data_IF_684899916473
#
_entry.id   IF_684899916473
#
_cell.length_a   1.000
_cell.length_b   1.000
_cell.length_c   1.000
_cell.angle_alpha   90.00
_cell.angle_beta   90.00
_cell.angle_gamma   90.00
#
_symmetry.space_group_name_H-M   'P 1'
#
loop_
_entity.id
_entity.type
_entity.pdbx_description
1 polymer ?
#
# COMPACT_ATOMS: atom_id res chain seq x y z
N UNK A 1 6.85 6.59 6.60
CA UNK A 1 5.70 5.64 6.13
C UNK A 1 5.95 4.39 6.37
N UNK A 2 5.15 3.52 6.41
CA UNK A 2 5.05 2.23 6.44
C UNK A 2 4.84 1.31 5.09
N UNK A 3 5.70 0.29 4.67
CA UNK A 3 5.01 -0.59 3.30
C UNK A 3 5.33 -1.78 3.33
N UNK A 4 3.86 -2.73 3.20
CA UNK A 4 3.75 -3.81 2.80
C UNK A 4 3.37 -4.15 1.20
N UNK A 5 3.49 -5.30 1.45
CA UNK A 5 2.84 -6.16 0.16
C UNK A 5 1.61 -7.70 0.52
N UNK A 6 0.73 -7.66 -0.10
CA UNK A 6 0.10 -8.76 0.00
C UNK A 6 0.89 -10.38 -0.37
N UNK A 7 1.17 -10.97 0.65
CA UNK A 7 1.36 -12.14 0.66
C UNK A 7 0.11 -13.46 -0.50
N UNK A 8 0.32 -13.91 -1.40
CA UNK A 8 -0.76 -14.69 -2.01
C UNK A 8 0.09 -16.15 -1.23
N UNK A 9 -0.80 -16.27 -0.02
CA UNK A 9 -0.68 -17.78 0.28
C UNK A 9 -1.78 -18.38 -0.76
N UNK A 10 -0.70 -19.46 -1.09
CA UNK A 10 -1.54 -20.54 -2.04
C UNK A 10 -2.44 -21.73 -1.33
N UNK A 11 -4.16 -21.04 -1.89
CA UNK A 11 -4.86 -21.93 -0.96
C UNK A 11 -6.37 -21.23 -0.78
N UNK A 12 -7.57 -21.63 -1.53
CA UNK A 12 -8.74 -21.33 -0.99
C UNK A 12 -9.01 -20.15 -1.01
N UNK A 13 -9.42 -19.17 -1.96
CA UNK A 13 -10.27 -18.27 -2.19
C UNK A 13 -9.94 -17.24 -1.20
N UNK A 14 -9.41 -17.26 -0.16
CA UNK A 14 -9.17 -15.87 0.85
C UNK A 14 -8.16 -14.92 0.07
N UNK A 15 -8.65 -14.26 -1.02
CA UNK A 15 -7.49 -13.32 -1.38
C UNK A 15 -7.00 -12.00 -0.49
N UNK A 16 -5.38 -12.28 0.16
CA UNK A 16 -4.50 -11.32 0.13
C UNK A 16 -4.63 -11.13 1.89
N UNK A 17 -5.06 -11.83 2.81
CA UNK A 17 -5.11 -11.65 4.17
C UNK A 17 -3.61 -11.19 4.70
N UNK A 18 -2.78 -12.20 4.48
CA UNK A 18 -1.30 -12.02 4.56
C UNK A 18 -0.21 -10.65 4.20
N UNK A 19 -0.42 -10.34 5.00
CA UNK A 19 0.98 -9.03 4.96
C UNK A 19 1.95 -9.20 4.96
N UNK A 20 3.24 -9.11 4.34
CA UNK A 20 4.50 -8.98 4.61
C UNK A 20 4.85 -7.75 4.94
N UNK A 21 5.60 -7.24 5.63
CA UNK A 21 6.13 -6.00 5.94
C UNK A 21 7.17 -5.73 5.57
N UNK A 22 7.79 -4.82 4.54
CA UNK A 22 9.21 -4.41 3.99
C UNK A 22 9.99 -2.92 5.32
N UNK A 23 9.02 -2.64 5.74
CA UNK A 23 9.87 -1.50 6.55
C UNK A 23 9.58 -1.45 8.05
N UNK A 24 9.73 -3.33 8.66
CA UNK A 24 9.83 -3.46 9.88
C UNK A 24 9.24 -2.36 11.16
N UNK A 25 7.79 -2.06 11.34
CA UNK A 25 7.09 -0.96 11.92
C UNK A 25 6.92 -1.50 13.39
N UNK A 26 7.02 -1.14 14.47
CA UNK A 26 6.77 -2.52 15.31
C UNK A 26 5.92 -2.00 16.26
N UNK A 27 4.72 -1.30 15.75
CA UNK A 27 3.47 -1.04 16.49
C UNK A 27 2.70 -2.11 15.63
N UNK A 28 1.14 -2.70 16.20
CA UNK A 28 0.29 -3.09 15.55
C UNK A 28 -0.69 -2.51 14.47
N UNK A 29 -1.21 -3.05 13.48
CA UNK A 29 -1.40 -2.45 12.27
C UNK A 29 -3.09 -2.83 12.10
N UNK A 30 -3.80 -1.91 11.19
CA UNK A 30 -5.05 -1.86 10.87
C UNK A 30 -5.16 -1.79 9.49
N UNK A 31 -5.38 -2.95 8.91
CA UNK A 31 -5.90 -2.64 7.56
C UNK A 31 -6.90 -2.27 6.87
N UNK A 32 -7.09 -1.05 6.14
CA UNK A 32 -7.96 -0.39 6.10
C UNK A 32 -8.38 -0.27 3.85
N UNK A 33 -9.14 -0.97 3.66
CA UNK A 33 -9.98 -0.85 2.09
C UNK A 33 -10.58 0.48 2.51
N UNK A 34 -10.49 1.28 0.76
CA UNK A 34 -11.40 2.44 0.59
C UNK A 34 -11.28 2.63 -0.82
N UNK A 35 -12.14 2.65 -1.50
CA UNK A 35 -12.58 3.25 -2.74
C UNK A 35 -12.13 4.49 -3.14
N UNK A 36 -11.72 5.48 -2.51
CA UNK A 36 -10.83 6.29 -2.69
C UNK A 36 -9.97 6.59 -1.69
N UNK A 37 -8.99 8.27 -1.72
CA UNK A 37 -8.57 8.58 -0.87
C UNK A 37 -9.05 9.23 0.30
N UNK A 38 -10.30 9.88 -0.25
CA UNK A 38 -11.10 10.73 0.86
C UNK A 38 -11.59 10.28 1.73
N UNK A 39 -11.75 8.84 1.39
CA UNK A 39 -12.90 7.50 2.47
C UNK A 39 -11.97 7.30 2.98
N UNK A 40 -10.40 6.79 2.58
CA UNK A 40 -9.44 6.46 2.96
C UNK A 40 -9.19 7.26 4.43
N UNK A 41 -8.80 8.57 3.85
CA UNK A 41 -8.27 9.46 4.96
C UNK A 41 -9.41 9.16 6.10
N UNK A 42 -11.13 9.74 6.01
CA UNK A 42 -12.01 9.80 6.71
C UNK A 42 -11.82 7.95 7.66
N UNK A 43 -11.63 7.52 7.10
CA UNK A 43 -11.21 6.08 7.83
C UNK A 43 -10.26 6.21 9.30
N UNK A 44 -9.08 6.47 8.38
CA UNK A 44 -7.83 6.63 8.99
C UNK A 44 -8.13 7.64 10.31
N UNK A 45 -8.52 9.32 9.94
CA UNK A 45 -8.89 9.80 10.93
C UNK A 45 -10.13 8.76 12.51
N UNK A 46 -10.80 8.37 11.41
CA UNK A 46 -12.02 7.59 12.64
C UNK A 46 -11.08 6.63 13.59
N UNK A 47 -10.11 5.80 13.17
CA UNK A 47 -9.59 4.36 13.70
C UNK A 47 -8.28 5.16 14.79
N UNK A 48 -7.55 6.46 14.70
CA UNK A 48 -7.19 7.33 15.39
C UNK A 48 -8.35 7.66 16.22
N UNK A 49 -9.12 8.06 16.47
CA UNK A 49 -9.89 9.19 17.05
C UNK A 49 -10.97 8.42 18.29
N UNK A 50 -10.47 6.72 17.95
CA UNK A 50 -10.47 5.51 18.56
C UNK A 50 -10.08 5.22 20.17
N UNK A 51 -8.91 6.29 20.05
CA UNK A 51 -7.47 6.26 21.07
C UNK A 51 -6.56 4.98 20.83
N UNK A 52 -6.75 4.04 19.99
CA UNK A 52 -5.77 3.21 19.74
C UNK A 52 -4.54 3.24 18.95
N UNK A 53 -3.52 2.46 19.67
CA UNK A 53 -2.17 3.23 19.27
C UNK A 53 -1.85 2.09 17.70
N UNK A 54 -2.79 2.18 16.92
CA UNK A 54 -2.25 0.95 15.77
C UNK A 54 -1.83 2.03 14.53
N UNK A 55 -1.27 1.48 13.51
CA UNK A 55 -1.03 2.01 12.10
C UNK A 55 -2.09 1.47 11.55
N UNK A 56 -2.43 2.92 10.62
CA UNK A 56 -3.49 2.61 9.57
C UNK A 56 -2.94 2.14 8.44
N UNK A 57 -2.56 1.03 7.74
CA UNK A 57 -2.23 0.21 6.35
C UNK A 57 -3.44 0.67 5.56
N UNK A 58 -3.07 1.25 4.12
CA UNK A 58 -4.31 1.60 3.30
C UNK A 58 -3.70 0.69 1.98
N UNK A 59 -5.08 -0.25 1.88
CA UNK A 59 -4.88 -1.38 0.67
C UNK A 59 -4.57 -0.35 -0.74
N UNK A 60 -4.07 -0.79 -1.02
CA UNK A 60 -3.42 -0.32 -2.90
C UNK A 60 -3.03 -1.13 -4.16
N UNK A 61 -4.09 -1.24 -4.44
CA UNK A 61 -4.05 -2.39 -5.78
C UNK A 61 -3.03 -1.67 -6.98
N UNK A 62 -2.40 -2.89 -7.33
CA UNK A 62 -1.19 -1.68 -8.81
C UNK A 62 -1.24 -3.25 -9.93
N UNK A 63 -1.21 -1.80 -10.72
CA UNK A 63 -0.88 -2.58 -12.23
C UNK A 63 0.26 -1.69 -12.87
N UNK A 64 1.26 -2.54 -12.86
CA UNK A 64 2.93 -2.10 -13.39
C UNK A 64 2.70 -2.30 -14.64
N UNK A 65 3.14 -1.36 -16.26
CA UNK A 65 2.42 -1.37 -17.33
C UNK A 65 3.18 -3.16 -17.81
N UNK A 66 2.90 -4.47 -18.54
CA UNK A 66 3.06 -5.47 -18.48
C UNK A 66 1.19 -6.33 -18.57
N UNK A 67 0.90 -5.97 -17.26
CA UNK A 67 -0.11 -6.58 -17.28
C UNK A 67 -1.82 -5.65 -17.06
N UNK A 68 -2.61 -5.54 -18.18
CA UNK A 68 -3.50 -4.31 -17.82
C UNK A 68 -4.73 -4.74 -18.64
N UNK A 69 -4.91 -6.07 -17.50
CA UNK A 69 -6.33 -6.51 -16.81
C UNK A 69 -6.77 -6.11 -16.12
N UNK A 70 -7.03 -4.93 -16.10
CA UNK A 70 -7.99 -4.37 -15.24
C UNK A 70 -9.16 -4.80 -14.18
N UNK A 71 -8.97 -5.45 -13.32
CA UNK A 71 -10.02 -5.98 -12.41
C UNK A 71 -10.10 -5.18 -11.22
N UNK A 72 -10.86 -4.20 -11.92
CA UNK A 72 -11.75 -2.80 -11.03
C UNK A 72 -11.76 -3.18 -9.60
N UNK A 73 -11.14 -3.75 -8.60
CA UNK A 73 -11.99 -3.89 -7.47
C UNK A 73 -12.29 -2.38 -6.73
N UNK A 74 -13.59 -3.10 -6.82
CA UNK A 74 -14.38 -1.30 -6.76
C UNK A 74 -14.55 -0.81 -4.80
N UNK A 75 -13.49 -1.47 -4.22
CA UNK A 75 -13.61 -1.61 -3.00
C UNK A 75 -12.23 -0.99 -2.67
N UNK A 76 -11.02 -0.88 -3.43
CA UNK A 76 -9.50 -0.44 -3.29
C UNK A 76 -9.20 0.81 -4.04
N UNK A 77 -8.41 1.31 -3.58
CA UNK A 77 -7.33 2.70 -4.47
C UNK A 77 -7.10 1.95 -5.52
N UNK A 78 -6.82 1.86 -6.25
CA UNK A 78 -6.59 1.14 -8.00
C UNK A 78 -5.38 2.30 -8.18
N UNK A 79 -4.11 2.18 -8.81
CA UNK A 79 -3.13 2.67 -9.19
C UNK A 79 -2.05 1.53 -10.42
N UNK A 80 -2.43 2.50 -11.51
CA UNK A 80 -1.94 1.97 -12.81
C UNK A 80 -0.84 3.02 -13.62
N UNK A 81 0.17 2.28 -13.54
CA UNK A 81 1.26 3.58 -14.08
C UNK A 81 2.82 2.48 -13.51
N UNK A 82 3.71 3.81 -13.30
CA UNK A 82 5.33 3.34 -13.31
C UNK A 82 5.61 3.45 -11.39
N UNK A 83 6.71 2.49 -11.68
CA UNK A 83 7.43 2.65 -10.59
C UNK A 83 7.39 3.98 -9.59
N UNK A 84 7.67 4.79 -10.51
CA UNK A 84 8.30 6.47 -10.34
C UNK A 84 7.12 7.18 -9.56
N UNK A 85 5.90 6.49 -10.44
CA UNK A 85 4.39 7.66 -10.04
C UNK A 85 3.77 6.72 -8.81
N UNK A 86 4.22 5.33 -8.38
CA UNK A 86 3.55 5.01 -7.23
C UNK A 86 4.36 5.24 -6.45
N UNK A 87 5.60 5.77 -6.57
CA UNK A 87 6.64 6.34 -5.19
C UNK A 87 6.20 7.73 -4.91
N UNK A 88 5.37 8.43 -5.71
CA UNK A 88 4.98 9.72 -5.80
C UNK A 88 3.67 9.93 -4.65
N UNK A 89 3.07 8.62 -5.48
CA UNK A 89 1.57 8.74 -4.81
C UNK A 89 1.37 7.95 -3.36
N UNK A 90 2.29 7.32 -2.97
CA UNK A 90 2.73 6.75 -1.72
C UNK A 90 3.53 7.65 -1.05
N UNK A 91 4.46 8.78 -0.86
CA UNK A 91 4.64 10.13 -0.87
C UNK A 91 3.38 11.32 -0.43
N UNK A 92 2.45 11.05 -1.60
CA UNK A 92 1.36 12.08 -1.18
C UNK A 92 0.47 11.56 0.11
N UNK A 93 0.23 10.02 -0.04
CA UNK A 93 -0.75 9.21 0.73
C UNK A 93 -0.01 9.95 2.60
N UNK A 94 1.38 9.51 2.74
CA UNK A 94 2.13 10.10 3.63
C UNK A 94 2.41 11.50 4.35
N UNK A 95 2.01 12.23 3.49
CA UNK A 95 2.41 13.98 3.32
C UNK A 95 1.09 14.10 3.49
N UNK A 96 -0.41 13.75 3.08
CA UNK A 96 -1.48 14.25 3.59
C UNK A 96 -2.12 13.47 4.32
N UNK A 97 -1.34 12.74 5.31
CA UNK A 97 -1.99 12.24 6.42
C UNK A 97 -3.57 11.25 5.92
N UNK A 98 -3.14 10.69 4.74
CA UNK A 98 -4.33 9.41 4.48
C UNK A 98 -4.35 8.07 5.11
N UNK A 99 -2.87 7.75 5.29
CA UNK A 99 -2.94 6.41 6.05
C UNK A 99 -1.53 6.76 6.78
N UNK A 100 -1.12 5.90 7.77
CA UNK A 100 0.65 5.66 8.18
C UNK A 100 1.24 5.10 7.44
N UNK A 101 0.72 4.08 6.73
CA UNK A 101 1.40 2.98 5.77
C UNK A 101 0.03 2.63 4.36
N UNK A 102 0.96 1.85 3.37
CA UNK A 102 0.30 1.29 2.14
C UNK A 102 0.64 -0.60 2.33
N UNK A 103 -0.08 -1.25 2.35
CA UNK A 103 -0.19 -2.27 1.37
C UNK A 103 -0.61 -2.50 -0.02
N UNK A 104 0.48 -2.91 -0.63
CA UNK A 104 0.83 -3.71 -2.18
C UNK A 104 -0.26 -4.73 -2.60
N UNK A 105 -1.49 -4.65 -3.45
CA UNK A 105 -2.29 -5.48 -3.81
C UNK A 105 -1.94 -5.60 -4.81
N UNK A 106 -1.39 -7.12 -5.50
CA UNK A 106 -1.42 -7.31 -7.38
C UNK A 106 -2.50 -6.80 -7.35
N UNK A 107 -3.17 -6.34 -8.59
CA UNK A 107 -3.81 -6.99 -9.78
C UNK A 107 -3.16 -8.46 -10.60
N UNK A 108 -4.35 -8.85 -10.73
CA UNK A 108 -4.24 -10.47 -11.52
C UNK A 108 -2.92 -10.47 -12.80
N UNK A 109 -2.28 -11.02 -12.28
CA UNK A 109 -0.74 -11.48 -13.42
C UNK A 109 0.49 -11.43 -12.78
N UNK A 110 0.44 -10.46 -11.57
CA UNK A 110 1.83 -10.32 -10.75
C UNK A 110 2.14 -11.55 -9.77
N UNK A 111 3.12 -11.64 -9.39
CA UNK A 111 3.88 -12.52 -8.49
C UNK A 111 4.48 -12.42 -7.22
N UNK A 112 4.08 -13.43 -6.59
CA UNK A 112 4.62 -12.21 -5.45
C UNK A 112 5.94 -11.74 -5.08
N UNK A 113 6.83 -12.22 -5.96
CA UNK A 113 8.36 -11.53 -6.18
C UNK A 113 8.27 -10.89 -6.99
N UNK A 114 7.46 -10.32 -8.07
CA UNK A 114 7.62 -9.43 -8.48
C UNK A 114 7.06 -8.08 -7.82
N UNK A 115 6.14 -8.30 -6.73
CA UNK A 115 5.41 -7.39 -6.13
C UNK A 115 6.24 -7.17 -4.88
N UNK A 116 7.24 -8.30 -4.29
CA UNK A 116 8.16 -7.79 -3.38
C UNK A 116 9.34 -6.55 -3.97
N UNK A 117 9.31 -7.29 -5.18
CA UNK A 117 11.17 -6.47 -5.73
C UNK A 117 10.03 -5.17 -5.94
N UNK A 118 9.10 -4.93 -6.98
CA UNK A 118 8.33 -3.72 -7.20
C UNK A 118 8.13 -2.63 -5.45
N UNK A 119 7.88 -3.27 -4.20
CA UNK A 119 7.90 -2.97 -3.10
C UNK A 119 9.41 -2.23 -2.85
N UNK A 120 10.26 -3.21 -2.99
CA UNK A 120 11.53 -2.59 -2.83
C UNK A 120 11.84 -1.49 -3.52
N UNK A 121 11.78 -1.73 -4.63
CA UNK A 121 12.15 -0.53 -5.86
C UNK A 121 11.91 0.50 -5.38
N UNK A 122 10.52 0.83 -5.21
CA UNK A 122 9.27 1.77 -4.28
C UNK A 122 10.46 2.58 -3.28
N UNK A 123 10.39 1.81 -2.31
CA UNK A 123 11.42 2.33 -0.84
C UNK A 123 13.26 2.93 -1.23
N UNK A 124 13.15 2.19 -2.59
CA UNK A 124 14.49 2.84 -2.74
C UNK A 124 14.53 4.39 -3.14
N UNK A 125 13.46 4.47 -3.89
CA UNK A 125 13.12 6.02 -4.68
C UNK A 125 12.54 6.63 -3.72
N UNK A 126 11.58 6.18 -2.36
CA UNK A 126 11.54 7.04 -1.37
C UNK A 126 12.90 7.11 -0.63
N UNK A 127 13.83 6.52 -0.23
CA UNK A 127 14.92 7.10 0.66
C UNK A 127 16.05 7.67 -0.83
N UNK A 128 15.81 7.74 -1.47
CA UNK A 128 16.37 9.03 -2.79
C UNK A 128 15.55 10.29 -2.57
N UNK A 129 14.02 10.22 -2.21
CA UNK A 129 13.80 11.38 -1.97
C UNK A 129 13.47 12.43 -0.55
N UNK A 130 14.20 11.34 0.72
CA UNK A 130 14.11 12.26 1.75
C UNK A 130 15.33 12.86 1.43
N UNK A 131 15.25 13.98 2.10
CA UNK A 131 15.87 15.30 1.69
C UNK A 131 17.37 14.47 2.88
N UNK A 132 18.56 14.51 2.69
CA UNK A 132 19.58 14.39 4.07
C UNK A 132 19.53 15.92 5.06
N UNK A 133 18.56 15.59 5.97
CA UNK A 133 18.67 16.90 6.83
C UNK A 133 19.29 16.68 7.41
N UNK A 134 20.35 18.55 6.76
CA UNK A 134 22.07 19.30 6.68
C UNK A 134 21.08 20.48 8.11
#
# INVERSE_FOLDING_TARGET
>A
MRLFVADQTDGDGARGDALSELTAGGSPVVRLSAPDLQRAKRGTARIHADGRDVAVVLDVAVSVPGDYRAAAASHTVHYAGTVAGLTGLIADIDSAGVADGVALIPTAGASPAELRQLGHDVLRLLADREPKSA
#
